data_IF_728497812807
#
_entry.id   IF_728497812807
#
_cell.length_a   1.000
_cell.length_b   1.000
_cell.length_c   1.000
_cell.angle_alpha   90.00
_cell.angle_beta   90.00
_cell.angle_gamma   90.00
#
_symmetry.space_group_name_H-M   'P 1'
#
loop_
_entity.id
_entity.type
_entity.pdbx_description
1 polymer ?
#
# COMPACT_ATOMS: atom_id res chain seq x y z
N UNK A 1 -6.25 24.40 -3.37
CA UNK A 1 -7.37 24.63 -4.20
C UNK A 1 -6.92 23.02 -4.69
N UNK A 2 -8.06 21.96 -4.69
CA UNK A 2 -8.10 21.24 -5.61
C UNK A 2 -8.00 21.34 -6.93
N UNK A 3 -6.78 20.21 -6.98
CA UNK A 3 -5.70 19.36 -8.35
C UNK A 3 -6.57 18.72 -9.31
N UNK A 4 -6.31 17.62 -10.46
CA UNK A 4 -6.95 16.80 -10.83
C UNK A 4 -6.77 15.80 -9.91
N UNK A 5 -7.85 14.23 -10.54
CA UNK A 5 -7.85 13.28 -9.74
C UNK A 5 -6.11 12.54 -10.58
N UNK A 6 -5.30 12.18 -9.87
CA UNK A 6 -4.21 11.43 -9.96
C UNK A 6 -3.90 9.66 -9.78
N UNK A 7 -5.32 9.57 -9.27
CA UNK A 7 -5.41 7.63 -8.42
C UNK A 7 -6.96 7.66 -8.79
N UNK A 8 -7.54 5.99 -9.44
CA UNK A 8 -8.46 6.10 -9.34
C UNK A 8 -8.23 4.16 -8.93
N UNK A 9 -8.72 4.13 -7.67
CA UNK A 9 -8.86 2.48 -7.40
C UNK A 9 -10.12 1.88 -7.25
N UNK A 10 -10.61 0.66 -6.98
CA UNK A 10 -11.58 -0.18 -6.72
C UNK A 10 -12.25 0.60 -5.39
N UNK A 11 -11.40 1.10 -4.31
CA UNK A 11 -12.13 1.41 -2.69
C UNK A 11 -11.54 3.13 -2.73
N UNK A 12 -10.67 3.24 -3.93
CA UNK A 12 -10.50 4.90 -3.57
C UNK A 12 -10.59 5.59 -5.08
N UNK A 13 -10.16 7.24 -4.69
CA UNK A 13 -9.91 8.14 -5.51
C UNK A 13 -9.08 8.82 -4.64
N UNK A 14 -7.82 9.25 -5.20
CA UNK A 14 -6.89 10.37 -5.16
C UNK A 14 -6.60 11.63 -5.88
N UNK A 15 -6.92 12.93 -5.31
CA UNK A 15 -6.62 13.78 -5.72
C UNK A 15 -5.35 14.65 -5.61
N UNK A 16 -4.77 15.58 -6.42
CA UNK A 16 -3.62 16.17 -5.94
C UNK A 16 -4.34 17.75 -4.95
N UNK A 17 -3.65 18.11 -4.46
CA UNK A 17 -3.89 19.05 -3.54
C UNK A 17 -2.74 20.30 -3.38
N UNK A 18 -3.35 21.41 -4.07
CA UNK A 18 -1.95 22.20 -4.12
C UNK A 18 -2.02 23.11 -3.10
N UNK A 19 -0.84 23.39 -2.41
CA UNK A 19 -0.50 24.09 -1.06
C UNK A 19 0.48 24.77 -1.49
N UNK A 20 1.25 25.21 -0.01
CA UNK A 20 2.36 25.51 -0.07
C UNK A 20 3.41 24.26 -0.62
N UNK A 21 3.41 22.93 -0.41
CA UNK A 21 3.89 22.29 -1.21
C UNK A 21 2.52 20.70 -2.11
N UNK A 22 2.81 19.81 -3.10
CA UNK A 22 2.37 19.26 -3.33
C UNK A 22 1.52 18.02 -2.47
N UNK A 23 0.11 17.60 -2.41
CA UNK A 23 -0.15 16.96 -1.11
C UNK A 23 -1.21 15.96 -1.82
N UNK A 24 -1.48 14.99 -2.01
CA UNK A 24 -2.34 14.08 -1.95
C UNK A 24 -3.58 14.29 -1.11
N UNK A 25 -4.70 14.31 -1.60
CA UNK A 25 -5.98 13.73 -1.04
C UNK A 25 -6.75 12.18 -0.89
N UNK A 26 -7.08 11.17 -0.21
CA UNK A 26 -7.35 10.08 -0.58
C UNK A 26 -8.61 9.86 0.19
N UNK A 27 -9.62 9.45 -0.63
CA UNK A 27 -11.02 9.39 -0.43
C UNK A 27 -11.34 8.26 -0.90
N UNK A 28 -11.43 7.30 0.44
CA UNK A 28 -11.91 5.49 0.87
C UNK A 28 -13.31 6.04 -0.23
N UNK A 29 -13.94 5.29 -0.79
CA UNK A 29 -15.15 4.81 -1.50
C UNK A 29 -15.47 3.10 -0.96
N UNK A 30 -17.22 3.07 -1.59
CA UNK A 30 -17.62 1.24 -1.63
C UNK A 30 -16.46 1.33 -2.70
N UNK A 31 -16.28 -0.26 -2.73
CA UNK A 31 -15.63 -0.98 -3.20
C UNK A 31 -16.85 -1.48 -4.31
N UNK A 32 -17.24 -1.71 -5.36
CA UNK A 32 -17.79 -2.47 -6.08
C UNK A 32 -17.65 -4.05 -6.17
N UNK A 33 -16.22 -4.44 -5.56
CA UNK A 33 -15.93 -6.16 -4.79
C UNK A 33 -16.30 -6.82 -3.70
N UNK A 34 -17.21 -7.45 -4.02
CA UNK A 34 -17.40 -8.52 -2.38
C UNK A 34 -16.81 -8.40 -1.47
N UNK A 35 -17.60 -8.03 -0.33
CA UNK A 35 -17.43 -7.54 1.09
C UNK A 35 -17.51 -8.74 1.79
N UNK A 36 -17.51 -10.34 0.93
CA UNK A 36 -17.91 -11.54 1.79
C UNK A 36 -16.53 -11.84 1.52
N UNK A 37 -15.51 -11.15 0.87
CA UNK A 37 -13.87 -11.66 1.18
C UNK A 37 -13.36 -10.79 2.46
N UNK A 38 -13.72 -9.82 2.34
CA UNK A 38 -12.97 -8.47 2.66
C UNK A 38 -13.22 -8.68 5.07
N UNK A 39 -14.53 -9.31 4.79
CA UNK A 39 -15.21 -9.69 6.62
C UNK A 39 -14.19 -10.53 6.92
N UNK A 40 -14.29 -11.75 6.20
CA UNK A 40 -12.86 -13.13 6.87
C UNK A 40 -11.89 -12.62 7.45
N UNK A 41 -11.20 -11.25 6.94
CA UNK A 41 -9.74 -10.83 7.60
C UNK A 41 -10.01 -9.31 8.37
N UNK A 42 -11.05 -9.06 8.48
CA UNK A 42 -11.40 -7.74 9.12
C UNK A 42 -12.04 -8.14 10.43
N UNK A 43 -11.85 -7.82 11.44
CA UNK A 43 -12.47 -7.80 12.64
C UNK A 43 -13.93 -6.54 12.90
N UNK A 44 -14.57 -6.26 11.90
CA UNK A 44 -15.36 -5.13 11.88
C UNK A 44 -16.66 -5.40 11.86
N UNK A 45 -16.98 -6.35 11.96
CA UNK A 45 -18.74 -6.83 11.79
C UNK A 45 -18.58 -8.06 12.80
N UNK A 46 -19.99 -7.61 13.14
CA UNK A 46 -20.60 -8.08 14.26
C UNK A 46 -21.88 -8.72 13.44
N UNK A 47 -22.10 -9.99 13.67
CA UNK A 47 -23.39 -10.65 12.23
C UNK A 47 -24.28 -10.17 11.94
N UNK A 48 -24.89 -8.61 12.58
CA UNK A 48 -26.44 -8.48 12.17
C UNK A 48 -26.30 -7.00 12.16
N UNK A 49 -25.17 -6.54 12.23
CA UNK A 49 -25.74 -4.86 11.33
C UNK A 49 -25.71 -4.30 10.11
N UNK A 50 -26.57 -4.14 9.11
CA UNK A 50 -26.63 -2.92 7.99
C UNK A 50 -25.35 -2.24 8.33
N UNK A 51 -24.06 -2.38 8.12
CA UNK A 51 -23.17 -0.99 8.17
C UNK A 51 -23.62 -0.82 6.89
N UNK A 52 -23.58 1.03 7.14
CA UNK A 52 -23.49 2.06 6.18
C UNK A 52 -22.03 2.24 5.53
N UNK A 53 -22.18 2.21 4.04
CA UNK A 53 -20.76 2.47 3.27
C UNK A 53 -20.30 3.62 3.93
N UNK A 54 -20.84 4.16 4.16
CA UNK A 54 -19.75 5.44 4.94
C UNK A 54 -19.36 4.93 6.03
N UNK A 55 -19.75 4.19 6.99
CA UNK A 55 -18.84 3.92 8.11
C UNK A 55 -17.99 3.10 7.70
N UNK A 56 -18.16 2.11 6.80
CA UNK A 56 -16.82 0.93 6.07
C UNK A 56 -15.53 2.13 5.65
N UNK A 57 -16.18 3.01 4.98
CA UNK A 57 -15.00 3.96 4.06
C UNK A 57 -14.25 4.93 5.24
N UNK A 58 -14.95 5.10 6.21
CA UNK A 58 -14.23 6.09 7.23
C UNK A 58 -13.81 4.77 8.42
N UNK A 59 -14.01 4.23 8.40
CA UNK A 59 -13.16 2.99 9.77
C UNK A 59 -11.54 2.61 8.19
N UNK A 60 -11.94 2.52 7.14
CA UNK A 60 -10.71 2.05 6.66
C UNK A 60 -9.99 3.25 6.52
N UNK A 61 -10.41 4.55 6.25
CA UNK A 61 -9.32 5.59 6.30
C UNK A 61 -9.21 5.61 7.57
N UNK A 62 -9.69 5.89 8.86
CA UNK A 62 -8.77 5.69 10.25
C UNK A 62 -7.71 4.81 10.32
N UNK A 63 -8.30 3.81 9.84
CA UNK A 63 -7.38 2.58 9.81
C UNK A 63 -5.84 2.69 8.91
N UNK A 64 -5.97 2.51 7.85
CA UNK A 64 -5.03 3.46 6.81
C UNK A 64 -4.22 4.54 7.37
N UNK A 65 -4.67 5.45 7.95
CA UNK A 65 -3.89 6.44 8.85
C UNK A 65 -3.34 6.48 9.92
N UNK A 66 -3.23 5.53 10.95
CA UNK A 66 -3.03 4.98 12.05
C UNK A 66 -1.77 4.31 11.33
N UNK A 67 -1.77 3.32 10.59
CA UNK A 67 -1.01 2.37 10.19
C UNK A 67 0.36 3.38 9.07
N UNK A 68 -0.20 4.10 8.89
CA UNK A 68 0.52 5.38 8.18
C UNK A 68 1.19 5.96 9.01
N UNK A 69 0.97 6.49 9.97
CA UNK A 69 2.13 7.08 11.36
C UNK A 69 2.76 6.28 12.10
N UNK A 70 2.24 4.87 12.58
CA UNK A 70 3.02 3.99 12.71
C UNK A 70 3.89 3.26 12.24
N UNK A 71 4.28 3.72 10.85
CA UNK A 71 5.59 3.33 9.89
C UNK A 71 5.99 4.09 9.51
N UNK A 72 6.01 5.35 9.35
CA UNK A 72 6.36 6.65 9.22
C UNK A 72 7.53 7.19 10.40
N UNK A 73 8.69 7.82 10.29
CA UNK A 73 9.44 7.67 8.90
C UNK A 73 10.40 6.11 8.77
N UNK A 74 10.14 5.50 9.58
CA UNK A 74 10.58 4.34 9.97
C UNK A 74 10.88 3.12 8.25
N UNK A 75 9.90 3.55 7.36
CA UNK A 75 8.90 2.54 6.52
C UNK A 75 9.08 4.19 5.42
N UNK A 76 9.36 3.59 4.11
CA UNK A 76 9.14 4.58 3.46
C UNK A 76 8.02 4.13 3.08
N UNK A 77 6.46 5.23 3.75
CA UNK A 77 5.56 5.32 3.24
C UNK A 77 5.07 6.89 2.83
N UNK A 78 3.84 7.11 2.02
CA UNK A 78 3.55 8.55 2.26
C UNK A 78 3.32 9.19 3.80
N UNK A 79 4.20 10.52 3.82
CA UNK A 79 4.30 11.08 4.87
C UNK A 79 2.68 11.56 5.19
N UNK A 80 1.79 10.77 6.38
CA UNK A 80 0.25 11.32 6.63
C UNK A 80 0.08 12.61 7.42
N UNK A 81 -0.63 13.15 7.17
CA UNK A 81 -0.77 14.56 7.47
C UNK A 81 -1.98 14.73 8.02
N UNK A 82 -2.85 14.60 7.87
CA UNK A 82 -4.48 14.66 8.64
C UNK A 82 -5.46 13.36 8.33
N UNK A 83 -7.18 13.35 8.76
CA UNK A 83 -7.44 12.83 8.07
C UNK A 83 -8.84 13.17 8.84
N UNK A 84 -10.00 13.25 7.56
CA UNK A 84 -11.41 13.61 8.20
C UNK A 84 -12.33 12.61 7.81
N UNK A 85 -13.18 12.30 8.47
CA UNK A 85 -14.07 11.27 8.21
C UNK A 85 -13.21 9.77 6.65
N UNK A 86 -13.82 9.65 5.92
CA UNK A 86 -13.23 8.76 5.12
C UNK A 86 -12.04 9.33 4.04
N UNK A 87 -11.30 10.44 4.46
CA UNK A 87 -10.51 11.33 3.74
C UNK A 87 -9.61 11.22 4.40
N UNK A 88 -8.08 10.90 3.82
CA UNK A 88 -6.51 11.31 4.25
C UNK A 88 -6.30 12.08 3.77
N UNK A 89 -5.58 13.28 4.46
CA UNK A 89 -4.80 14.08 3.56
C UNK A 89 -3.36 13.33 3.70
N UNK A 90 -2.28 13.40 2.61
CA UNK A 90 -0.76 12.65 2.71
C UNK A 90 0.14 13.77 1.72
N UNK A 91 1.08 13.19 1.88
CA UNK A 91 2.38 14.05 1.28
C UNK A 91 1.97 12.94 -0.07
N UNK A 92 2.67 14.02 -1.51
CA UNK A 92 2.20 13.46 -2.85
C UNK A 92 4.00 12.60 -3.08
N UNK A 93 3.76 11.35 -3.24
CA UNK A 93 5.22 10.90 -3.45
C UNK A 93 5.28 11.22 -4.84
N UNK A 94 6.12 11.63 -5.31
CA UNK A 94 6.89 12.01 -6.65
C UNK A 94 7.92 10.43 -6.68
N UNK A 95 7.51 10.01 -8.26
CA UNK A 95 7.54 8.87 -8.91
C UNK A 95 6.77 8.23 -9.39
N UNK A 96 7.19 7.13 -10.08
CA UNK A 96 6.02 6.23 -10.82
C UNK A 96 5.67 4.92 -10.84
N UNK A 97 4.57 4.15 -10.66
CA UNK A 97 4.54 2.92 -10.49
C UNK A 97 5.56 1.98 -10.96
N UNK A 98 5.55 0.99 -10.00
CA UNK A 98 6.64 -0.09 -10.54
C UNK A 98 6.49 -0.53 -11.95
N UNK A 99 5.11 -1.26 -12.22
CA UNK A 99 4.39 -1.92 -13.09
C UNK A 99 4.57 -1.10 -14.41
N UNK A 100 4.73 0.36 -14.35
CA UNK A 100 4.55 0.89 -15.37
C UNK A 100 5.71 2.04 -16.00
N UNK A 101 6.90 1.34 -15.07
CA UNK A 101 8.58 1.90 -15.73
C UNK A 101 9.36 0.67 -15.92
N UNK A 102 10.24 0.70 -16.69
CA UNK A 102 11.33 -0.22 -16.49
C UNK A 102 12.59 0.06 -16.50
N UNK A 103 12.91 -0.87 -15.84
CA UNK A 103 14.04 -0.45 -14.67
C UNK A 103 15.25 -0.55 -15.43
N UNK A 104 16.65 -0.18 -15.65
CA UNK A 104 18.06 -0.28 -15.62
C UNK A 104 18.64 -2.06 -15.80
N UNK A 105 19.39 -2.42 -15.68
CA UNK A 105 19.89 -3.71 -15.38
C UNK A 105 20.81 -3.45 -14.05
N UNK A 106 21.21 -2.31 -13.83
CA UNK A 106 22.20 -1.90 -12.50
C UNK A 106 20.91 -1.46 -11.23
N UNK A 107 19.96 -1.34 -11.46
CA UNK A 107 18.60 -1.23 -10.88
C UNK A 107 17.91 -1.96 -10.74
N UNK A 108 17.39 -3.70 -11.35
CA UNK A 108 16.76 -4.01 -10.73
C UNK A 108 16.94 -4.83 -9.45
N UNK A 109 18.78 -5.05 -9.13
CA UNK A 109 18.42 -6.05 -8.31
C UNK A 109 18.54 -4.83 -7.03
N UNK A 110 18.72 -3.74 -7.27
CA UNK A 110 19.33 -2.61 -5.94
C UNK A 110 17.67 -2.37 -5.53
N UNK A 111 16.69 -2.27 -6.72
CA UNK A 111 15.28 -1.76 -6.27
C UNK A 111 14.50 -2.91 -5.83
N UNK A 112 14.97 -3.99 -5.86
CA UNK A 112 14.26 -5.22 -5.65
C UNK A 112 14.86 -5.73 -3.69
N UNK A 113 16.38 -5.37 -3.85
CA UNK A 113 16.70 -5.78 -2.17
C UNK A 113 15.90 -4.08 -1.47
N UNK A 114 15.78 -3.20 -2.35
CA UNK A 114 15.12 -2.03 -1.40
C UNK A 114 13.65 -2.52 -0.68
N UNK A 115 12.79 -2.73 -1.65
CA UNK A 115 11.87 -3.48 -1.64
C UNK A 115 11.74 -4.03 -0.42
N UNK A 116 12.49 -5.21 -0.26
CA UNK A 116 12.13 -6.04 0.60
C UNK A 116 13.10 -5.48 2.18
N UNK A 117 13.90 -4.79 1.96
CA UNK A 117 14.02 -4.11 2.87
C UNK A 117 13.06 -3.15 3.59
N UNK A 118 12.37 -2.49 2.76
CA UNK A 118 11.05 -2.44 3.23
C UNK A 118 10.09 -2.61 3.82
N UNK A 119 9.86 -3.95 3.41
CA UNK A 119 8.66 -5.06 3.70
C UNK A 119 9.31 -5.78 5.19
N UNK A 120 10.94 -5.47 5.14
CA UNK A 120 11.72 -5.75 6.92
C UNK A 120 11.13 -5.28 7.52
N UNK A 121 11.28 -3.55 7.16
CA UNK A 121 10.93 -2.65 8.49
C UNK A 121 9.45 -2.73 8.60
N UNK A 122 8.64 -3.12 7.86
CA UNK A 122 7.01 -2.57 7.81
C UNK A 122 6.82 -4.00 9.42
N UNK A 123 7.39 -5.19 9.03
CA UNK A 123 7.36 -5.71 9.89
C UNK A 123 8.30 -6.20 10.75
N UNK A 124 9.11 -4.97 11.33
CA UNK A 124 9.70 -4.87 12.68
C UNK A 124 9.06 -3.54 13.28
N UNK A 125 8.00 -3.09 12.50
CA UNK A 125 7.14 -1.89 13.01
C UNK A 125 5.60 -2.74 13.29
N UNK A 126 5.61 -4.16 13.42
CA UNK A 126 4.67 -4.95 13.49
C UNK A 126 3.46 -5.15 12.52
N UNK A 127 3.68 -4.36 11.11
CA UNK A 127 2.76 -4.79 10.47
C UNK A 127 2.77 -5.28 9.44
N UNK A 128 2.19 -6.20 8.35
CA UNK A 128 2.32 -7.09 7.20
C UNK A 128 1.17 -5.57 6.33
N UNK A 129 1.92 -6.17 5.06
CA UNK A 129 1.18 -5.28 4.32
C UNK A 129 -0.35 -6.10 3.53
N UNK A 130 -0.22 -7.16 3.50
CA UNK A 130 -1.31 -8.15 3.17
C UNK A 130 -2.06 -8.04 1.80
N UNK A 131 -1.59 -7.21 0.99
CA UNK A 131 -1.99 -6.97 -0.83
C UNK A 131 -0.84 -6.28 -1.36
N UNK A 132 0.42 -6.64 -1.29
CA UNK A 132 1.63 -5.77 -2.03
C UNK A 132 1.21 -6.53 -3.07
N UNK A 133 1.79 -5.55 -4.26
CA UNK A 133 2.32 -5.79 -5.69
C UNK A 133 2.82 -4.59 -6.34
N UNK A 134 3.55 -5.34 -7.54
CA UNK A 134 4.12 -4.09 -8.30
C UNK A 134 3.37 -2.69 -8.08
N UNK A 135 1.93 -2.82 -8.47
CA UNK A 135 0.64 -1.46 -8.31
C UNK A 135 0.52 -0.51 -7.54
N UNK A 136 1.25 -1.36 -6.00
CA UNK A 136 1.36 -0.02 -4.61
C UNK A 136 2.96 -0.32 -4.41
N UNK A 137 4.03 -0.07 -5.42
CA UNK A 137 5.47 0.30 -5.03
C UNK A 137 5.57 1.44 -6.25
N UNK A 138 5.67 2.80 -5.51
CA UNK A 138 6.80 4.10 -6.61
C UNK A 138 7.88 3.75 -5.97
N UNK A 139 8.41 4.06 -7.42
CA UNK A 139 9.48 4.58 -7.70
C UNK A 139 10.29 6.08 -8.03
N UNK A 140 11.04 6.72 -7.02
CA UNK A 140 11.42 8.05 -7.65
C UNK A 140 12.43 8.69 -7.02
N UNK A 141 13.42 8.97 -7.35
CA UNK A 141 14.89 9.46 -7.42
C UNK A 141 15.62 8.16 -6.62
N UNK A 142 15.67 7.43 -7.16
CA UNK A 142 16.16 5.93 -6.58
C UNK A 142 16.04 5.68 -5.42
N UNK A 143 14.16 6.37 -4.24
CA UNK A 143 13.67 5.50 -3.93
C UNK A 143 12.61 4.60 -3.65
N UNK A 144 11.98 3.95 -3.33
CA UNK A 144 11.22 3.06 -3.15
C UNK A 144 10.41 3.69 -1.93
N UNK A 145 8.94 3.96 -2.41
CA UNK A 145 7.66 4.05 -1.68
C UNK A 145 6.56 2.85 -1.40
N UNK A 146 6.12 2.70 -0.39
CA UNK A 146 5.10 1.35 -0.56
C UNK A 146 3.35 2.25 0.00
N UNK A 147 2.85 2.08 -0.91
CA UNK A 147 1.29 2.94 -0.28
C UNK A 147 0.39 1.78 -0.35
N UNK A 148 -0.53 2.35 -0.28
CA UNK A 148 -2.36 1.69 -0.38
C UNK A 148 -2.24 0.58 1.08
N UNK A 149 -2.19 0.90 1.94
CA UNK A 149 -2.00 0.38 3.32
C UNK A 149 -3.39 -0.29 4.34
N UNK A 150 -4.60 0.18 3.25
CA UNK A 150 -5.91 0.06 4.50
C UNK A 150 -6.00 -1.87 4.34
N UNK A 151 -5.52 -2.34 3.72
CA UNK A 151 -5.89 -3.85 4.20
C UNK A 151 -4.84 -4.55 5.00
N UNK A 152 -3.77 -3.80 5.55
CA UNK A 152 -2.32 -4.15 6.67
C UNK A 152 -2.82 -4.90 7.57
N UNK A 153 -2.43 -5.63 7.85
CA UNK A 153 -2.35 -6.80 9.01
C UNK A 153 -1.40 -6.60 10.29
N UNK A 154 -2.07 -6.50 11.66
CA UNK A 154 -0.69 -6.91 12.64
C UNK A 154 0.02 -8.17 12.47
N UNK A 155 1.36 -8.20 12.63
CA UNK A 155 1.97 -9.22 13.22
C UNK A 155 1.31 -10.55 13.80
N UNK A 156 0.66 -10.27 14.72
CA UNK A 156 0.09 -10.68 15.58
C UNK A 156 -1.53 -11.71 15.04
N UNK A 157 -1.75 -11.08 14.14
CA UNK A 157 -2.88 -11.40 13.41
C UNK A 157 -2.81 -13.08 12.88
N UNK A 158 -3.82 -14.16 12.88
CA UNK A 158 -3.63 -15.40 12.55
C UNK A 158 -2.33 -15.78 11.36
N UNK A 159 -3.25 -15.24 9.80
CA UNK A 159 -2.55 -15.46 9.08
C UNK A 159 -1.34 -14.56 8.53
N UNK A 160 -1.08 -13.64 9.65
CA UNK A 160 0.04 -12.88 8.86
C UNK A 160 1.74 -13.67 8.60
N UNK A 161 1.70 -14.71 9.10
CA UNK A 161 2.84 -15.28 8.12
C UNK A 161 2.51 -15.59 6.31
N UNK A 162 1.29 -16.02 6.18
CA UNK A 162 1.38 -16.64 5.01
C UNK A 162 1.05 -15.10 4.07
N UNK A 163 0.06 -14.25 4.70
CA UNK A 163 -0.16 -13.17 4.13
C UNK A 163 1.36 -12.33 3.88
N UNK A 164 2.37 -12.36 4.38
CA UNK A 164 4.11 -11.87 4.48
C UNK A 164 4.29 -12.52 3.47
N UNK A 165 4.08 -14.06 3.10
CA UNK A 165 4.77 -15.33 2.32
C UNK A 165 4.47 -14.57 0.88
N UNK A 166 3.13 -14.55 1.19
CA UNK A 166 2.50 -13.63 0.03
C UNK A 166 2.69 -12.88 -0.67
N UNK A 167 3.01 -11.99 0.07
CA UNK A 167 3.53 -10.50 -0.52
C UNK A 167 4.77 -10.54 -1.07
N UNK A 168 6.29 -11.04 -0.48
CA UNK A 168 7.02 -11.29 -1.01
C UNK A 168 7.37 -12.07 -2.12
N UNK A 169 6.31 -13.08 -2.33
CA UNK A 169 6.34 -14.19 -3.43
C UNK A 169 5.47 -13.21 -4.67
N UNK A 170 4.71 -12.51 -4.37
CA UNK A 170 4.34 -11.57 -5.38
C UNK A 170 5.38 -10.41 -6.00
N UNK A 171 6.15 -9.72 -4.92
CA UNK A 171 7.17 -9.19 -5.63
C UNK A 171 8.12 -9.89 -6.28
N UNK A 172 8.70 -10.75 -5.89
CA UNK A 172 10.04 -11.72 -6.89
C UNK A 172 9.18 -11.91 -7.99
N UNK A 173 7.67 -12.86 -8.18
CA UNK A 173 6.71 -13.29 -9.33
C UNK A 173 7.32 -12.48 -9.86
N UNK A 174 6.78 -10.64 -9.82
CA UNK A 174 6.91 -9.48 -11.04
C UNK A 174 8.19 -9.86 -11.49
N UNK A 175 9.51 -9.53 -10.24
CA UNK A 175 10.72 -9.19 -11.14
C UNK A 175 11.26 -10.38 -11.67
N UNK A 176 11.22 -11.71 -11.49
CA UNK A 176 11.38 -13.03 -11.91
C UNK A 176 10.37 -13.04 -13.64
N UNK A 177 9.38 -12.35 -14.24
CA UNK A 177 8.12 -12.41 -15.09
C UNK A 177 9.13 -11.22 -16.19
N UNK A 178 9.03 -10.09 -15.42
CA UNK A 178 9.96 -8.69 -15.98
C UNK A 178 11.17 -8.60 -16.63
N UNK A 179 12.09 -9.60 -15.77
CA UNK A 179 13.42 -9.58 -15.90
C UNK A 179 13.97 -10.86 -15.69
N UNK A 180 13.59 -12.07 -16.22
CA UNK A 180 14.12 -13.11 -16.33
C UNK A 180 15.57 -13.64 -15.97
N UNK A 181 16.21 -12.89 -16.99
CA UNK A 181 17.87 -13.01 -17.31
C UNK A 181 18.27 -12.41 -16.04
N UNK A 182 17.90 -11.42 -14.93
CA UNK A 182 18.50 -11.32 -13.93
C UNK A 182 18.10 -12.31 -12.26
N UNK A 183 17.06 -12.64 -12.67
CA UNK A 183 16.41 -12.46 -11.16
C UNK A 183 16.24 -14.33 -10.76
N UNK A 184 16.88 -15.22 -12.06
CA UNK A 184 16.36 -16.42 -12.07
C UNK A 184 16.97 -17.40 -10.55
N UNK A 185 18.02 -16.80 -10.19
CA UNK A 185 19.21 -17.25 -9.34
C UNK A 185 18.19 -17.34 -7.83
N UNK A 186 17.02 -16.27 -7.35
CA UNK A 186 16.70 -16.13 -6.43
C UNK A 186 15.93 -17.55 -6.05
N UNK A 187 16.25 -18.35 -5.02
CA UNK A 187 15.02 -19.46 -4.22
C UNK A 187 14.16 -18.71 -3.08
N UNK A 188 13.28 -19.05 -3.12
CA UNK A 188 12.05 -18.69 -2.24
C UNK A 188 11.96 -19.81 -1.43
N UNK A 189 13.37 -20.22 -0.73
CA UNK A 189 13.44 -21.03 0.44
C UNK A 189 13.19 -20.07 1.81
#
# INVERSE_FOLDING_TARGET
>A
MFGPIIGVGKESEVYEVQSYKSLALKYHREGHTNFRKVNLNRDYTSKNQHVSWMYTARKAAEREFEILRALYPKVSVPHPIDQNRHAILMELVDGEILSEIRLSEDQIMVTLDSILREISNAVNKGYVHSDLSEYNIFIGNGKVTIFDWPQAVKISHVNSRDLLKRDIENVIKYFKRKYPSKVQKINTE
#
